data_IF_317713618126
#
_entry.id   IF_317713618126
#
_cell.length_a   1.000
_cell.length_b   1.000
_cell.length_c   1.000
_cell.angle_alpha   90.00
_cell.angle_beta   90.00
_cell.angle_gamma   90.00
#
_symmetry.space_group_name_H-M   'P 1'
#
loop_
_entity.id
_entity.type
_entity.pdbx_description
1 polymer ?
#
# COMPACT_ATOMS: atom_id res chain seq x y z
N UNK A 1 -22.01 9.66 0.74
CA UNK A 1 -20.53 10.06 0.80
C UNK A 1 -19.24 8.91 0.22
N UNK A 2 -18.28 8.89 -0.47
CA UNK A 2 -17.38 8.42 -0.64
C UNK A 2 -16.62 7.69 0.53
N UNK A 3 -16.52 6.26 0.42
CA UNK A 3 -15.57 6.01 1.62
C UNK A 3 -14.24 5.02 1.15
N UNK A 4 -13.36 6.35 1.26
CA UNK A 4 -12.12 6.11 1.05
C UNK A 4 -12.05 4.95 2.23
N UNK A 5 -11.02 3.76 1.40
CA UNK A 5 -10.31 2.87 2.40
C UNK A 5 -8.90 3.01 2.31
N UNK A 6 -8.17 3.37 1.43
CA UNK A 6 -7.21 3.73 1.52
C UNK A 6 -6.46 4.43 0.83
N UNK A 7 -5.08 5.20 0.54
CA UNK A 7 -4.75 6.00 -0.37
C UNK A 7 -3.07 5.56 -0.58
N UNK A 8 -2.41 5.72 -1.53
CA UNK A 8 -1.10 5.94 -1.69
C UNK A 8 -0.92 6.90 -2.90
N UNK A 9 -0.36 8.25 -2.44
CA UNK A 9 0.05 9.43 -2.57
C UNK A 9 -1.85 9.94 -3.30
N UNK A 10 -1.81 10.19 -4.83
CA UNK A 10 -2.90 10.38 -5.35
C UNK A 10 -4.04 9.67 -5.69
N UNK A 11 -3.74 8.32 -5.79
CA UNK A 11 -4.16 7.44 -5.89
C UNK A 11 -5.22 6.59 -4.45
N UNK A 12 -6.27 6.82 -5.08
CA UNK A 12 -7.77 6.42 -3.84
C UNK A 12 -8.34 5.01 -4.23
N UNK A 13 -8.42 3.96 -3.47
CA UNK A 13 -8.82 2.58 -3.23
C UNK A 13 -9.94 2.91 -2.32
N UNK A 14 -11.22 2.15 -3.11
CA UNK A 14 -12.36 2.18 -2.38
C UNK A 14 -13.48 0.94 -2.74
N UNK A 15 -14.45 0.68 -1.53
CA UNK A 15 -15.31 -0.08 -2.05
C UNK A 15 -15.56 -0.22 -3.05
N UNK A 16 -15.66 -1.24 -4.25
CA UNK A 16 -16.25 -0.94 -5.35
C UNK A 16 -17.85 -0.79 -5.36
N UNK A 17 -18.57 -0.66 -6.15
CA UNK A 17 -20.10 0.11 -6.55
C UNK A 17 -19.82 0.33 -7.91
N UNK A 18 -21.59 -0.14 -8.20
CA UNK A 18 -21.90 -0.09 -9.01
C UNK A 18 -21.90 1.74 -10.14
N UNK A 19 -21.07 1.89 -11.38
CA UNK A 19 -21.17 2.79 -11.87
C UNK A 19 -19.85 3.94 -11.53
N UNK A 20 -18.88 3.52 -10.56
CA UNK A 20 -17.62 4.02 -9.92
C UNK A 20 -16.56 3.22 -10.89
N UNK A 21 -15.67 3.73 -11.22
CA UNK A 21 -14.36 3.07 -11.80
C UNK A 21 -13.08 3.66 -10.27
N UNK A 22 -13.59 2.64 -9.55
CA UNK A 22 -12.85 2.78 -8.53
C UNK A 22 -11.92 0.94 -8.50
N UNK A 23 -10.56 0.79 -7.94
CA UNK A 23 -9.87 -0.60 -7.64
C UNK A 23 -10.51 -0.75 -6.22
N UNK A 24 -10.70 -1.83 -5.99
CA UNK A 24 -11.53 -2.39 -5.24
C UNK A 24 -10.09 -3.31 -4.57
N UNK A 25 -9.83 -2.84 -2.85
CA UNK A 25 -8.87 -3.76 -2.56
C UNK A 25 -9.53 -5.08 -1.64
N UNK A 26 -9.34 -5.89 -1.00
CA UNK A 26 -9.70 -7.29 -0.30
C UNK A 26 -8.90 -7.43 0.44
N UNK A 27 -7.97 -7.60 0.35
CA UNK A 27 -6.44 -7.93 1.39
C UNK A 27 -5.22 -6.92 1.20
N UNK A 28 -4.61 -6.79 2.53
CA UNK A 28 -3.72 -5.97 2.98
C UNK A 28 -3.18 -6.53 4.00
N UNK A 29 -1.56 -7.62 3.68
CA UNK A 29 -0.95 -7.88 4.50
C UNK A 29 0.30 -7.38 4.56
N UNK A 30 0.99 -6.86 5.69
CA UNK A 30 2.08 -6.11 6.06
C UNK A 30 3.21 -7.36 7.02
N UNK A 31 4.44 -7.05 6.13
CA UNK A 31 5.37 -7.88 7.25
C UNK A 31 6.09 -6.94 7.13
N UNK A 32 6.90 -7.11 9.19
CA UNK A 32 7.09 -6.26 9.21
C UNK A 32 8.76 -6.74 10.56
N UNK A 33 9.85 -6.68 9.59
CA UNK A 33 10.91 -7.38 10.22
C UNK A 33 11.98 -6.03 11.87
N UNK A 34 12.08 -6.74 12.46
CA UNK A 34 12.84 -5.82 13.48
C UNK A 34 14.15 -6.43 14.04
N UNK A 35 15.28 -5.93 13.79
CA UNK A 35 16.90 -6.49 14.10
C UNK A 35 17.29 -5.78 15.40
N UNK A 36 17.90 -6.98 15.64
CA UNK A 36 18.17 -7.57 17.40
C UNK A 36 19.80 -8.44 17.14
N UNK A 37 20.65 -7.77 17.38
CA UNK A 37 22.23 -8.12 17.84
C UNK A 37 22.50 -8.73 19.35
N UNK A 38 22.56 -10.01 19.37
CA UNK A 38 23.13 -10.68 20.19
C UNK A 38 24.06 -10.73 20.84
N UNK A 39 23.90 -10.44 22.49
CA UNK A 39 25.39 -10.05 23.40
C UNK A 39 25.30 -11.08 24.41
N UNK A 40 26.52 -11.80 23.86
CA UNK A 40 26.66 -12.87 24.78
C UNK A 40 27.15 -12.45 26.45
N UNK A 41 26.95 -13.43 27.28
CA UNK A 41 27.17 -12.57 28.98
C UNK A 41 27.64 -14.12 29.60
N UNK A 42 28.69 -14.04 30.50
CA UNK A 42 29.05 -14.65 31.56
C UNK A 42 28.04 -15.71 32.48
N UNK A 43 27.82 -16.83 32.00
CA UNK A 43 26.69 -17.37 33.11
C UNK A 43 25.21 -17.20 33.02
N UNK A 44 25.13 -16.06 32.17
CA UNK A 44 23.38 -16.44 31.62
C UNK A 44 22.75 -15.84 30.56
N UNK A 45 21.68 -16.00 29.97
CA UNK A 45 20.99 -15.82 29.21
C UNK A 45 21.62 -14.46 28.17
N UNK A 46 21.76 -14.86 26.82
CA UNK A 46 22.56 -14.02 26.06
C UNK A 46 21.41 -12.61 26.02
N UNK A 47 22.24 -11.29 26.22
CA UNK A 47 20.59 -10.27 26.17
C UNK A 47 20.45 -9.98 24.44
N UNK A 48 19.32 -9.50 23.88
CA UNK A 48 19.08 -8.90 22.69
C UNK A 48 19.15 -7.14 22.95
N UNK A 49 20.03 -6.77 22.06
CA UNK A 49 19.67 -5.11 22.06
C UNK A 49 19.34 -4.71 20.59
N UNK A 50 18.29 -4.44 20.27
CA UNK A 50 17.40 -3.71 18.85
C UNK A 50 18.61 -2.65 18.53
N UNK A 51 18.53 -3.23 17.42
CA UNK A 51 19.58 -2.07 16.28
C UNK A 51 18.66 -1.42 15.62
N UNK A 52 17.27 -1.99 15.56
CA UNK A 52 16.57 -0.94 14.74
C UNK A 52 15.41 -1.32 14.31
N UNK A 53 14.23 -0.89 13.42
CA UNK A 53 13.22 -1.90 12.34
C UNK A 53 14.12 -2.24 11.18
N UNK A 54 13.66 -3.33 10.84
CA UNK A 54 14.12 -3.66 9.81
C UNK A 54 12.93 -3.44 8.49
N UNK A 55 12.61 -4.37 7.54
CA UNK A 55 12.39 -4.06 6.72
C UNK A 55 10.88 -4.21 6.70
N UNK A 56 9.79 -2.95 6.29
CA UNK A 56 8.80 -2.94 6.52
C UNK A 56 7.73 -2.94 4.98
N UNK A 57 7.02 -4.71 4.66
CA UNK A 57 6.92 -4.34 3.18
C UNK A 57 5.25 -4.77 3.30
N UNK A 58 4.71 -3.92 2.66
CA UNK A 58 2.78 -4.00 2.60
C UNK A 58 2.08 -4.36 1.19
N UNK A 59 1.35 -5.87 0.97
CA UNK A 59 0.95 -6.40 0.20
C UNK A 59 -0.56 -5.74 -0.23
N UNK A 60 -0.58 -4.97 -1.24
CA UNK A 60 -2.25 -5.06 -1.23
C UNK A 60 -2.72 -5.66 -2.76
N UNK A 61 -3.47 -6.51 -2.45
CA UNK A 61 -4.48 -7.13 -3.40
C UNK A 61 -5.89 -6.93 -3.90
N UNK A 62 -6.64 -6.98 -5.05
CA UNK A 62 -7.57 -6.36 -5.31
C UNK A 62 -8.20 -7.10 -6.37
N UNK A 63 -9.04 -6.46 -7.02
CA UNK A 63 -10.08 -6.95 -7.82
C UNK A 63 -10.40 -5.85 -8.55
N UNK A 64 -10.61 -6.07 -9.53
CA UNK A 64 -11.34 -4.98 -10.92
C UNK A 64 -11.89 -5.55 -11.86
N UNK A 65 -13.43 -4.93 -12.30
CA UNK A 65 -13.92 -5.48 -13.24
C UNK A 65 -14.43 -4.41 -14.38
N UNK A 66 -13.13 -4.44 -15.48
CA UNK A 66 -13.13 -3.33 -16.21
C UNK A 66 -14.33 -2.70 -17.11
N UNK A 67 -14.86 -3.85 -17.32
CA UNK A 67 -16.26 -3.81 -18.11
C UNK A 67 -17.53 -3.33 -17.42
N UNK A 68 -17.56 -3.35 -15.96
CA UNK A 68 -18.61 -3.03 -14.89
C UNK A 68 -18.61 -1.88 -14.67
N UNK A 69 -17.19 -1.69 -14.47
CA UNK A 69 -17.31 -0.59 -12.86
C UNK A 69 -15.71 0.43 -13.97
N UNK A 70 -15.25 0.18 -14.71
CA UNK A 70 -13.83 0.48 -15.66
C UNK A 70 -12.82 0.55 -14.42
N UNK A 71 -11.93 1.33 -14.69
CA UNK A 71 -10.44 1.38 -13.37
C UNK A 71 -9.30 0.86 -14.17
N UNK A 72 -9.31 0.55 -15.89
CA UNK A 72 -7.95 0.56 -16.39
C UNK A 72 -7.19 1.65 -16.26
N UNK A 73 -7.66 3.20 -16.16
CA UNK A 73 -6.82 4.21 -16.25
C UNK A 73 -5.95 4.08 -15.04
N UNK A 74 -6.97 3.45 -13.43
CA UNK A 74 -6.26 3.88 -12.31
C UNK A 74 -4.99 2.52 -12.33
N UNK A 75 -4.74 1.87 -13.05
CA UNK A 75 -3.94 1.08 -13.01
C UNK A 75 -2.31 1.40 -13.79
N UNK A 76 -3.28 1.69 -15.03
CA UNK A 76 -2.19 2.43 -15.92
C UNK A 76 -1.40 3.92 -14.93
N UNK A 77 -1.97 4.70 -14.56
CA UNK A 77 -1.78 5.95 -13.40
C UNK A 77 -0.56 5.30 -12.30
N UNK A 78 -1.14 4.24 -11.38
CA UNK A 78 -0.06 3.30 -10.99
C UNK A 78 0.82 2.66 -11.69
N UNK A 79 1.03 2.16 -12.44
CA UNK A 79 2.00 1.65 -13.40
C UNK A 79 3.35 3.48 -13.46
N UNK A 80 2.43 4.12 -14.36
CA UNK A 80 2.88 5.39 -14.58
C UNK A 80 4.12 6.27 -13.55
N UNK A 81 3.25 6.15 -12.01
CA UNK A 81 3.70 6.54 -10.78
C UNK A 81 4.14 5.63 -10.35
N UNK A 82 4.93 4.40 -10.70
CA UNK A 82 5.90 3.46 -10.17
C UNK A 82 6.86 3.59 -11.19
N UNK A 83 6.77 3.98 -12.71
CA UNK A 83 8.32 4.23 -13.52
C UNK A 83 8.61 5.94 -12.93
N UNK A 84 7.52 6.20 -12.64
CA UNK A 84 8.58 7.84 -11.98
C UNK A 84 9.31 7.23 -10.68
N UNK A 85 9.09 6.48 -9.99
CA UNK A 85 10.12 6.26 -9.01
C UNK A 85 9.83 6.92 -7.57
N UNK A 86 9.07 7.76 -7.66
CA UNK A 86 8.81 8.55 -6.17
C UNK A 86 8.11 7.67 -5.11
N UNK A 87 8.73 8.30 -3.85
CA UNK A 87 7.78 7.93 -2.61
C UNK A 87 6.41 8.17 -2.13
N UNK A 88 5.72 7.55 -2.25
CA UNK A 88 4.22 8.13 -2.09
C UNK A 88 3.91 7.93 -0.26
N UNK A 89 2.84 8.55 0.32
CA UNK A 89 2.54 8.57 1.69
C UNK A 89 1.26 7.42 1.05
N UNK A 90 1.14 6.90 2.04
CA UNK A 90 0.51 5.11 2.15
C UNK A 90 -0.45 6.07 3.62
N UNK A 91 -1.53 6.28 3.34
CA UNK A 91 -2.71 6.30 4.39
C UNK A 91 -3.91 5.01 4.51
N UNK A 92 -4.48 4.67 5.15
CA UNK A 92 -5.62 3.82 5.84
C UNK A 92 -6.66 4.43 6.18
N UNK A 93 -7.67 4.35 5.85
CA UNK A 93 -9.18 4.68 6.16
C UNK A 93 -10.44 4.02 6.93
N UNK A 94 -10.51 4.31 7.99
CA UNK A 94 -11.69 3.41 8.32
C UNK A 94 -11.98 3.73 9.51
N UNK A 95 -13.84 3.16 9.28
CA UNK A 95 -14.87 4.14 10.55
C UNK A 95 -14.79 2.66 12.10
N UNK A 96 -14.42 3.76 13.01
CA UNK A 96 -14.17 3.19 14.21
C UNK A 96 -15.67 3.44 15.08
N UNK A 97 -16.34 2.37 15.23
CA UNK A 97 -17.75 2.00 15.90
C UNK A 97 -18.93 2.74 15.46
N UNK A 98 -18.48 3.93 15.97
CA UNK A 98 -19.72 5.13 14.99
C UNK A 98 -19.45 5.71 13.29
N UNK A 99 -20.74 5.18 12.48
CA UNK A 99 -20.72 5.57 11.30
C UNK A 99 -20.45 6.73 10.39
N UNK A 100 -20.20 7.41 12.30
CA UNK A 100 -19.77 9.28 11.24
C UNK A 100 -18.85 9.47 11.86
N UNK A 101 -17.60 8.65 12.04
CA UNK A 101 -16.82 8.84 12.54
C UNK A 101 -15.42 8.19 11.82
N UNK A 102 -14.80 9.38 10.21
CA UNK A 102 -13.97 8.65 9.91
C UNK A 102 -12.40 8.70 10.30
N UNK A 103 -11.78 7.59 10.64
CA UNK A 103 -10.49 8.01 11.24
C UNK A 103 -9.70 7.52 10.00
N UNK A 104 -8.63 8.11 9.74
CA UNK A 104 -7.44 8.04 9.03
C UNK A 104 -6.14 7.67 9.15
N UNK A 105 -5.53 6.92 9.43
CA UNK A 105 -4.02 6.40 9.77
C UNK A 105 -3.03 6.80 8.60
N UNK A 106 -2.02 7.72 8.93
CA UNK A 106 -0.90 7.70 8.47
C UNK A 106 -0.03 6.76 8.51
N UNK A 107 0.38 5.75 7.34
CA UNK A 107 1.07 4.69 8.07
C UNK A 107 2.57 5.34 7.57
N UNK A 108 3.08 6.02 6.80
CA UNK A 108 4.25 6.45 6.56
C UNK A 108 4.56 6.75 4.88
N UNK A 109 5.82 6.34 4.59
CA UNK A 109 6.50 6.77 2.91
C UNK A 109 6.76 5.29 2.44
N UNK A 110 6.30 5.10 1.32
CA UNK A 110 6.72 4.03 0.81
C UNK A 110 7.15 4.29 -0.80
N UNK A 111 7.66 3.54 -1.08
CA UNK A 111 7.82 3.10 -2.71
C UNK A 111 7.11 1.54 -3.08
N UNK A 112 7.06 2.21 -4.18
CA UNK A 112 6.48 0.70 -5.32
C UNK A 112 6.98 -0.08 -5.84
N UNK A 113 7.90 -0.92 -5.15
CA UNK A 113 8.41 -2.11 -5.60
C UNK A 113 7.89 -3.32 -6.90
N UNK A 114 6.73 -3.34 -6.72
CA UNK A 114 6.04 -4.51 -7.55
C UNK A 114 4.68 -4.37 -8.01
N UNK A 115 4.16 -3.88 -9.60
CA UNK A 115 2.74 -3.75 -10.04
C UNK A 115 2.60 -5.21 -10.66
N UNK A 116 1.80 -6.39 -10.28
CA UNK A 116 1.01 -7.53 -10.81
C UNK A 116 0.15 -6.88 -11.35
N UNK A 117 -0.22 -7.05 -12.64
CA UNK A 117 -1.98 -7.47 -12.92
C UNK A 117 -1.92 -8.47 -13.59
N UNK A 118 -3.55 -8.86 -13.24
CA UNK A 118 -3.83 -10.50 -13.60
C UNK A 118 -5.33 -10.37 -14.78
N UNK A 119 -5.35 -10.15 -16.03
CA UNK A 119 -6.50 -9.84 -16.44
C UNK A 119 -7.21 -11.59 -16.60
N UNK A 120 -8.28 -11.65 -16.93
CA UNK A 120 -9.04 -13.06 -17.52
C UNK A 120 -10.46 -12.72 -17.68
N UNK A 121 -10.69 -13.96 -18.37
CA UNK A 121 -12.27 -13.33 -18.92
C UNK A 121 -11.85 -12.56 -20.29
N UNK A 122 -10.57 -12.39 -21.07
CA UNK A 122 -10.84 -11.59 -21.87
C UNK A 122 -12.00 -11.70 -23.59
N UNK A 123 -12.96 -10.96 -23.71
CA UNK A 123 -13.74 -10.92 -24.56
C UNK A 123 -13.13 -10.96 -26.18
N UNK A 124 -14.01 -11.09 -27.22
CA UNK A 124 -13.76 -10.74 -28.33
C UNK A 124 -13.46 -9.29 -28.84
N UNK A 125 -13.67 -8.84 -27.98
CA UNK A 125 -12.80 -7.29 -28.32
C UNK A 125 -12.12 -7.00 -27.66
N UNK A 126 -11.03 -7.69 -26.94
CA UNK A 126 -9.93 -7.80 -26.44
C UNK A 126 -9.49 -7.43 -24.68
N UNK A 127 -10.55 -6.68 -24.69
CA UNK A 127 -11.30 -6.62 -23.06
C UNK A 127 -10.93 -7.55 -22.19
N UNK A 128 -10.62 -7.22 -20.71
CA UNK A 128 -10.84 -8.26 -19.71
C UNK A 128 -12.13 -7.76 -18.77
N UNK A 129 -13.14 -8.99 -18.57
CA UNK A 129 -14.21 -8.54 -17.91
C UNK A 129 -14.04 -9.10 -16.41
N UNK A 130 -12.48 -9.31 -15.93
CA UNK A 130 -12.26 -9.48 -15.10
C UNK A 130 -10.57 -9.06 -14.67
N UNK A 131 -10.07 -8.43 -13.30
CA UNK A 131 -8.55 -8.20 -13.65
C UNK A 131 -8.49 -8.47 -11.85
N UNK A 132 -7.32 -9.18 -11.54
CA UNK A 132 -6.83 -9.14 -10.04
C UNK A 132 -5.42 -8.40 -10.18
N UNK A 133 -5.39 -7.52 -9.16
CA UNK A 133 -4.15 -6.86 -8.90
C UNK A 133 -3.22 -7.40 -7.81
N UNK A 134 -1.97 -7.30 -7.69
CA UNK A 134 -1.31 -7.00 -6.47
C UNK A 134 -0.03 -6.39 -6.31
N UNK A 135 -0.03 -5.61 -5.26
CA UNK A 135 0.84 -3.99 -5.40
C UNK A 135 1.71 -4.37 -3.89
N UNK A 136 2.96 -4.52 -4.29
CA UNK A 136 4.35 -4.65 -3.74
C UNK A 136 4.68 -3.17 -3.38
N UNK A 137 4.50 -2.97 -1.86
CA UNK A 137 5.41 -1.39 -1.05
C UNK A 137 6.19 -1.96 -0.41
N UNK A 138 7.52 -1.29 -0.26
CA UNK A 138 8.08 -1.02 1.08
C UNK A 138 8.26 0.43 1.28
N UNK A 139 8.85 0.08 2.75
CA UNK A 139 8.64 1.17 3.18
C UNK A 139 10.03 2.27 2.77
N UNK A 140 9.75 3.27 2.70
CA UNK A 140 10.83 3.98 2.77
C UNK A 140 11.84 4.60 3.77
N UNK A 141 12.73 4.13 4.00
CA UNK A 141 13.88 4.81 5.23
C UNK A 141 13.68 6.03 5.62
N UNK A 142 13.31 6.97 6.40
CA UNK A 142 13.49 8.36 6.49
C UNK A 142 14.59 8.95 6.16
N UNK A 143 14.99 9.70 5.40
CA UNK A 143 16.36 10.32 5.81
C UNK A 143 16.30 10.97 6.96
N UNK A 144 17.89 11.12 7.72
CA UNK A 144 17.27 11.94 9.08
C UNK A 144 16.81 13.29 8.63
N UNK A 145 15.95 13.65 9.47
CA UNK A 145 15.66 14.73 9.64
C UNK A 145 16.31 15.92 8.98
N UNK A 146 16.67 16.72 7.71
CA UNK A 146 17.75 17.49 7.48
C UNK A 146 17.36 18.52 8.66
N UNK A 147 17.93 18.93 9.35
CA UNK A 147 18.24 19.90 10.51
C UNK A 147 17.64 21.78 10.07
N UNK A 148 16.84 22.22 9.78
CA UNK A 148 16.42 23.22 9.27
C UNK A 148 17.49 23.90 9.98
N UNK A 149 18.82 24.66 9.56
CA UNK A 149 19.98 25.48 10.43
C UNK A 149 19.23 26.58 10.52
N UNK A 150 18.57 27.24 11.04
CA UNK A 150 17.93 28.89 11.13
C UNK A 150 19.70 29.42 11.73
N UNK A 151 19.74 30.24 10.76
CA UNK A 151 21.52 30.94 11.23
C UNK A 151 20.45 32.26 11.28
#
# INVERSE_FOLDING_TARGET
MNQNLMSLGEHYFFSPRPGEASPGFQTIERDMSFTWASQPRLSRSPAMQFTGPGADTIQVEGKLFPHLFGGLKTLDALRETGEAGKQLMLARYYVLSNPTQYVGERIGKFVMTRLRRRELKIGGDGLPMYMEFSLELQKYGDDPAEEFSFT
#
